data_IF_999890154850
#
_entry.id   IF_999890154850
#
_cell.length_a   1.000
_cell.length_b   1.000
_cell.length_c   1.000
_cell.angle_alpha   90.00
_cell.angle_beta   90.00
_cell.angle_gamma   90.00
#
_symmetry.space_group_name_H-M   'P 1'
#
loop_
_entity.id
_entity.type
_entity.pdbx_description
1 polymer ?
#
# COMPACT_ATOMS: atom_id res chain seq x y z
N UNK A 1 22.28 -55.93 -24.92
CA UNK A 1 22.85 -55.50 -24.19
C UNK A 1 22.55 -54.72 -23.72
N UNK A 2 22.66 -54.72 -21.95
CA UNK A 2 23.77 -54.90 -21.23
C UNK A 2 24.24 -53.06 -21.00
N UNK A 3 24.69 -52.75 -19.83
CA UNK A 3 23.98 -53.40 -18.42
C UNK A 3 24.05 -52.17 -17.91
N UNK A 4 22.82 -51.87 -16.73
CA UNK A 4 22.97 -52.46 -15.28
C UNK A 4 24.17 -51.33 -14.40
N UNK A 5 23.55 -50.83 -13.87
CA UNK A 5 24.26 -50.48 -12.16
C UNK A 5 23.70 -49.89 -11.28
N UNK A 6 23.39 -50.57 -9.82
CA UNK A 6 22.71 -50.23 -8.99
C UNK A 6 23.29 -49.10 -7.80
N UNK A 7 22.53 -48.71 -7.43
CA UNK A 7 23.25 -47.82 -6.20
C UNK A 7 22.16 -47.36 -4.83
N UNK A 8 21.27 -48.10 -4.24
CA UNK A 8 20.98 -48.08 -2.91
C UNK A 8 22.04 -47.39 -2.17
N UNK A 9 21.24 -46.42 -1.29
CA UNK A 9 22.41 -45.88 0.07
C UNK A 9 21.07 -45.71 0.72
N UNK A 10 20.78 -46.71 2.13
CA UNK A 10 19.67 -46.35 2.75
C UNK A 10 20.42 -45.36 4.20
N UNK A 11 19.06 -45.03 4.52
CA UNK A 11 19.29 -43.92 5.36
C UNK A 11 20.13 -44.10 6.60
N UNK A 12 21.16 -42.98 6.98
CA UNK A 12 21.54 -42.99 8.29
C UNK A 12 20.69 -42.05 9.76
N UNK A 13 20.04 -43.13 10.44
CA UNK A 13 19.32 -43.31 11.19
C UNK A 13 19.63 -42.26 12.65
N UNK A 14 20.15 -41.45 11.97
CA UNK A 14 20.81 -40.45 13.48
C UNK A 14 19.68 -39.14 14.33
N UNK A 15 19.29 -39.83 15.21
CA UNK A 15 18.50 -39.00 16.10
C UNK A 15 19.03 -38.20 16.89
N UNK A 16 18.39 -36.80 16.71
CA UNK A 16 18.88 -35.62 16.74
C UNK A 16 18.74 -35.49 18.48
N UNK A 17 20.07 -34.51 19.04
CA UNK A 17 20.54 -34.71 20.30
C UNK A 17 19.62 -33.95 21.50
N UNK A 18 17.85 -33.50 20.68
CA UNK A 18 16.76 -32.94 21.24
C UNK A 18 16.06 -33.64 21.50
N UNK A 19 15.42 -35.20 21.94
CA UNK A 19 14.63 -35.99 22.21
C UNK A 19 14.73 -35.70 23.63
N UNK A 20 13.32 -34.72 24.34
CA UNK A 20 13.35 -34.82 25.74
C UNK A 20 11.82 -35.75 25.76
N UNK A 21 12.59 -36.64 26.48
CA UNK A 21 11.45 -37.58 27.06
C UNK A 21 10.78 -37.45 28.24
N UNK A 22 9.33 -37.43 27.51
CA UNK A 22 8.39 -36.89 28.26
C UNK A 22 8.16 -37.76 30.02
N UNK A 23 8.79 -36.74 31.15
CA UNK A 23 8.62 -37.01 32.66
C UNK A 23 7.06 -36.68 33.24
N UNK A 24 6.45 -37.75 33.20
CA UNK A 24 5.51 -38.31 33.37
C UNK A 24 4.99 -37.10 35.05
N UNK A 25 5.07 -35.67 35.31
CA UNK A 25 4.80 -34.85 36.49
C UNK A 25 3.54 -35.51 37.32
N UNK A 26 3.46 -35.93 37.89
CA UNK A 26 2.13 -36.12 39.21
C UNK A 26 2.63 -35.39 40.30
N UNK A 27 1.79 -34.31 40.67
CA UNK A 27 2.12 -33.55 41.69
C UNK A 27 1.57 -32.31 42.27
N UNK A 28 0.52 -32.49 43.29
CA UNK A 28 -0.30 -31.52 44.07
C UNK A 28 -0.30 -29.71 43.82
N UNK A 29 -1.29 -29.10 43.58
CA UNK A 29 -1.49 -27.92 44.04
C UNK A 29 -1.40 -27.56 45.37
N UNK A 30 -0.09 -26.31 45.28
CA UNK A 30 -0.34 -25.92 46.57
C UNK A 30 -1.04 -24.34 46.64
N UNK A 31 -1.64 -24.04 48.22
CA UNK A 31 -2.07 -22.78 48.35
C UNK A 31 -1.65 -21.74 48.19
N UNK A 32 -2.04 -20.34 48.43
CA UNK A 32 -1.43 -19.62 48.24
C UNK A 32 -1.44 -18.96 49.76
N UNK A 33 0.24 -17.80 49.96
CA UNK A 33 0.21 -17.18 51.55
C UNK A 33 -0.59 -16.20 52.08
N UNK A 34 -0.68 -16.96 53.28
CA UNK A 34 -1.66 -15.59 53.88
C UNK A 34 -0.88 -14.87 54.23
N UNK A 35 -1.04 -12.80 54.04
CA UNK A 35 -1.12 -11.72 54.71
C UNK A 35 -0.78 -11.79 55.99
N UNK A 36 0.43 -11.70 56.43
CA UNK A 36 0.81 -11.29 58.13
C UNK A 36 0.57 -9.75 58.08
N UNK A 37 -0.61 -9.66 58.78
CA UNK A 37 -0.77 -7.95 59.27
C UNK A 37 0.01 -7.88 60.47
N UNK A 38 1.07 -6.85 60.32
CA UNK A 38 1.93 -6.38 61.76
C UNK A 38 1.56 -5.22 62.11
N UNK A 39 1.09 -5.02 63.48
CA UNK A 39 0.89 -3.35 64.39
C UNK A 39 1.35 -2.90 65.02
N UNK A 40 1.47 -1.60 65.00
CA UNK A 40 1.30 -0.77 66.43
C UNK A 40 3.10 -1.09 67.40
N UNK A 41 3.34 0.63 67.44
CA UNK A 41 4.17 0.87 68.12
C UNK A 41 4.41 2.50 68.81
N UNK A 42 3.77 2.70 70.17
CA UNK A 42 3.46 3.82 70.61
C UNK A 42 4.48 4.00 71.96
N UNK A 43 4.52 4.70 73.45
CA UNK A 43 4.71 6.68 73.02
C UNK A 43 5.83 6.64 73.77
N UNK A 44 6.48 7.96 74.24
CA UNK A 44 7.12 8.32 74.64
C UNK A 44 7.63 9.89 74.46
N UNK A 45 6.82 11.38 74.30
CA UNK A 45 7.36 12.53 75.23
C UNK A 45 8.39 13.30 75.15
N UNK A 46 8.25 14.49 74.81
CA UNK A 46 8.49 16.01 75.19
C UNK A 46 7.72 17.15 74.64
N UNK A 47 7.34 18.20 75.70
CA UNK A 47 6.77 19.72 74.58
C UNK A 47 7.16 20.61 76.01
N UNK A 48 6.86 21.81 75.64
CA UNK A 48 5.66 22.42 74.10
C UNK A 48 7.12 23.78 73.38
N UNK A 49 6.97 24.59 73.73
CA UNK A 49 5.19 25.93 73.48
C UNK A 49 5.76 26.44 71.59
N UNK A 50 4.38 27.13 71.27
CA UNK A 50 3.17 27.10 71.57
C UNK A 50 2.80 27.80 69.82
N UNK A 51 1.22 27.27 69.59
CA UNK A 51 0.70 27.61 68.35
C UNK A 51 -0.84 27.28 68.45
N UNK A 52 -2.10 27.65 68.36
CA UNK A 52 -3.07 27.72 68.72
C UNK A 52 -3.85 26.16 67.47
N UNK A 53 -4.33 25.23 68.41
CA UNK A 53 -4.72 24.19 67.88
C UNK A 53 -6.13 24.25 67.24
N UNK A 54 -6.34 23.96 65.65
CA UNK A 54 -7.39 24.24 64.71
C UNK A 54 -8.21 23.21 65.14
N UNK A 55 -9.46 23.62 65.86
CA UNK A 55 -10.31 22.44 66.26
C UNK A 55 -10.93 22.15 65.26
N UNK A 56 -10.92 20.44 65.36
CA UNK A 56 -11.95 19.80 64.24
C UNK A 56 -12.83 19.65 65.14
N UNK A 57 -13.59 20.33 64.43
CA UNK A 57 -14.96 20.07 65.29
C UNK A 57 -15.91 19.12 64.99
N UNK A 58 -15.35 17.65 64.93
CA UNK A 58 -16.28 16.51 64.09
C UNK A 58 -16.28 15.33 65.23
N UNK A 59 -16.96 14.82 65.33
CA UNK A 59 -17.33 13.83 66.52
C UNK A 59 -16.85 12.83 66.52
N UNK A 60 -15.85 12.39 67.48
CA UNK A 60 -15.21 11.38 67.88
C UNK A 60 -15.63 10.16 68.21
N UNK A 61 -17.47 10.60 68.27
CA UNK A 61 -18.29 10.11 68.86
C UNK A 61 -19.14 8.53 68.23
N UNK A 62 -18.61 7.93 67.02
CA UNK A 62 -19.17 7.73 65.42
C UNK A 62 -18.00 6.05 65.61
N UNK A 63 -17.30 6.01 66.41
CA UNK A 63 -16.35 4.77 66.20
C UNK A 63 -17.29 3.24 67.05
N UNK A 64 -18.32 3.51 66.67
CA UNK A 64 -19.18 2.31 67.34
C UNK A 64 -19.59 1.44 66.08
N UNK A 65 -19.79 2.51 65.00
CA UNK A 65 -20.69 1.94 63.49
C UNK A 65 -20.03 0.87 62.94
N UNK A 66 -20.04 -0.57 62.48
CA UNK A 66 -19.39 -1.07 61.67
C UNK A 66 -18.93 -0.69 60.28
N UNK A 67 -17.79 0.03 60.42
CA UNK A 67 -17.18 0.71 59.47
C UNK A 67 -16.59 -0.69 58.27
N UNK A 68 -17.84 -1.13 57.92
CA UNK A 68 -17.52 -1.82 56.41
C UNK A 68 -16.92 -1.07 55.60
N UNK A 69 -15.01 -1.51 55.59
CA UNK A 69 -14.41 -1.13 54.18
C UNK A 69 -15.23 -2.00 52.70
N UNK A 70 -15.82 -1.11 52.16
CA UNK A 70 -16.48 -1.14 50.82
C UNK A 70 -14.76 -1.04 50.40
N UNK A 71 -14.56 -2.77 49.67
CA UNK A 71 -13.36 -2.62 49.27
C UNK A 71 -13.36 -2.44 47.52
N UNK A 72 -12.45 -1.19 47.32
CA UNK A 72 -13.37 -0.43 45.99
C UNK A 72 -13.64 -2.02 45.19
N UNK A 73 -15.02 -1.55 44.41
CA UNK A 73 -15.07 -2.85 43.55
C UNK A 73 -14.37 -3.47 42.84
N UNK A 74 -13.79 -4.79 43.13
CA UNK A 74 -12.54 -4.88 42.27
C UNK A 74 -13.58 -5.31 40.90
N UNK A 75 -13.14 -5.16 40.02
CA UNK A 75 -13.76 -4.57 38.54
C UNK A 75 -13.52 -6.20 37.74
N UNK A 76 -14.82 -6.93 38.26
CA UNK A 76 -14.67 -8.56 37.99
C UNK A 76 -13.88 -8.49 36.41
N UNK A 77 -12.75 -9.84 37.14
CA UNK A 77 -11.60 -10.13 35.91
C UNK A 77 -12.11 -10.42 34.41
N UNK A 78 -12.20 -9.29 33.34
CA UNK A 78 -13.30 -9.46 32.08
C UNK A 78 -12.13 -10.30 31.49
N UNK A 79 -12.73 -11.65 30.99
CA UNK A 79 -12.12 -12.74 30.46
C UNK A 79 -11.57 -12.12 29.28
N UNK A 80 -10.36 -13.02 28.62
CA UNK A 80 -9.73 -12.06 27.08
C UNK A 80 -11.18 -12.46 26.30
N UNK A 81 -11.59 -11.30 25.36
CA UNK A 81 -12.67 -11.12 24.71
C UNK A 81 -11.96 -11.82 23.01
N UNK A 82 -11.42 -13.55 23.39
CA UNK A 82 -11.35 -14.32 21.92
C UNK A 82 -11.79 -14.13 20.91
N UNK A 83 -13.11 -13.58 20.43
CA UNK A 83 -13.75 -12.85 19.48
C UNK A 83 -13.39 -11.54 18.57
N UNK A 84 -13.15 -10.38 19.89
CA UNK A 84 -12.33 -9.41 19.23
C UNK A 84 -10.80 -9.20 18.87
N UNK A 85 -10.10 -10.71 19.71
CA UNK A 85 -8.99 -10.38 19.38
C UNK A 85 -8.69 -11.31 17.73
N UNK A 86 -9.50 -12.35 17.77
CA UNK A 86 -9.54 -12.96 16.02
C UNK A 86 -10.44 -11.72 15.35
N UNK A 87 -11.07 -10.95 15.56
CA UNK A 87 -11.59 -10.17 14.77
C UNK A 87 -10.72 -9.02 14.55
N UNK A 88 -9.92 -8.82 15.33
CA UNK A 88 -8.68 -7.54 15.54
C UNK A 88 -7.36 -8.19 14.54
N UNK A 89 -7.17 -9.66 14.54
CA UNK A 89 -6.34 -10.15 14.00
C UNK A 89 -6.20 -10.63 12.52
N UNK A 90 -8.00 -10.83 11.94
CA UNK A 90 -8.30 -11.40 10.83
C UNK A 90 -8.80 -10.41 10.05
N UNK A 91 -9.52 -9.09 10.09
CA UNK A 91 -9.75 -8.17 9.32
C UNK A 91 -9.15 -7.18 9.25
N UNK A 92 -7.46 -6.93 9.08
CA UNK A 92 -6.64 -6.74 7.84
C UNK A 92 -6.45 -7.33 7.19
N UNK A 93 -6.36 -8.89 7.11
CA UNK A 93 -6.40 -9.56 5.99
C UNK A 93 -7.45 -9.47 5.30
N UNK A 94 -9.00 -9.82 5.90
CA UNK A 94 -10.03 -9.44 5.20
C UNK A 94 -9.91 -8.44 4.08
N UNK A 95 -9.70 -7.25 4.56
CA UNK A 95 -9.42 -6.03 3.88
C UNK A 95 -8.64 -6.19 2.56
N UNK A 96 -7.68 -6.89 2.71
CA UNK A 96 -6.39 -6.68 1.64
C UNK A 96 -7.21 -7.70 0.71
N UNK A 97 -7.68 -8.52 1.02
CA UNK A 97 -8.13 -9.78 0.04
C UNK A 97 -9.40 -9.30 -0.65
N UNK A 98 -9.93 -8.50 -0.32
CA UNK A 98 -11.38 -8.03 -0.49
C UNK A 98 -10.56 -6.96 -1.65
N UNK A 99 -10.13 -5.92 -1.24
CA UNK A 99 -8.95 -5.72 -2.24
C UNK A 99 -8.51 -6.14 -3.17
N UNK A 100 -7.76 -6.91 -3.32
CA UNK A 100 -6.71 -7.81 -4.45
C UNK A 100 -8.21 -8.08 -5.24
N UNK A 101 -9.24 -8.65 -4.80
CA UNK A 101 -10.55 -9.35 -5.32
C UNK A 101 -11.06 -7.77 -6.42
N UNK A 102 -11.54 -6.78 -5.49
CA UNK A 102 -11.64 -5.85 -6.45
C UNK A 102 -10.58 -5.13 -7.45
N UNK A 103 -9.43 -5.26 -7.29
CA UNK A 103 -8.24 -4.95 -8.26
C UNK A 103 -7.96 -6.08 -9.43
N UNK A 104 -8.49 -7.00 -9.25
CA UNK A 104 -8.47 -8.37 -10.20
C UNK A 104 -9.73 -8.25 -10.78
N UNK A 105 -10.70 -7.55 -10.65
CA UNK A 105 -11.87 -7.93 -11.32
C UNK A 105 -12.09 -6.87 -11.39
N UNK A 106 -10.90 -5.14 -11.32
CA UNK A 106 -11.24 -4.07 -12.42
C UNK A 106 -9.76 -4.17 -12.81
N UNK A 107 -9.27 -5.54 -13.28
CA UNK A 107 -8.67 -4.79 -15.11
C UNK A 107 -9.08 -4.20 -15.80
N UNK A 108 -8.86 -3.11 -15.50
CA UNK A 108 -9.39 -1.59 -16.49
C UNK A 108 -8.20 -2.25 -18.11
N UNK A 109 -8.95 -2.11 -19.42
CA UNK A 109 -8.37 -2.49 -20.25
C UNK A 109 -7.26 -2.04 -20.72
N UNK A 110 -6.17 -1.58 -19.89
CA UNK A 110 -4.95 -0.79 -19.94
C UNK A 110 -4.41 -0.91 -21.43
N UNK A 111 -4.29 -1.75 -21.96
CA UNK A 111 -4.08 -2.14 -23.41
C UNK A 111 -4.49 -1.53 -24.37
N UNK A 112 -6.19 -0.64 -24.34
CA UNK A 112 -7.17 -0.41 -25.13
C UNK A 112 -7.18 0.79 -25.04
N UNK A 113 -6.51 2.18 -24.06
CA UNK A 113 -7.19 2.92 -23.80
C UNK A 113 -6.31 4.24 -24.78
N UNK A 114 -6.14 3.92 -26.31
CA UNK A 114 -5.46 4.49 -27.31
C UNK A 114 -4.95 3.84 -28.11
N UNK A 115 -5.38 4.80 -29.36
CA UNK A 115 -4.63 3.79 -30.86
C UNK A 115 -3.41 4.45 -31.13
N UNK A 116 -2.47 3.78 -31.84
CA UNK A 116 -1.40 4.13 -32.71
C UNK A 116 -1.71 4.26 -34.19
N UNK A 117 -1.66 5.25 -34.92
CA UNK A 117 -1.45 5.31 -36.18
C UNK A 117 -0.32 5.55 -37.09
N UNK A 118 0.10 5.36 -37.73
CA UNK A 118 0.98 4.93 -38.65
C UNK A 118 0.62 5.99 -40.10
N UNK A 119 1.02 7.11 -40.28
CA UNK A 119 0.54 7.97 -40.87
C UNK A 119 2.60 8.30 -42.14
N UNK A 120 2.29 7.88 -43.34
CA UNK A 120 3.15 8.42 -44.41
C UNK A 120 3.24 9.38 -45.27
N UNK A 121 4.21 10.51 -45.15
CA UNK A 121 3.79 11.31 -45.92
C UNK A 121 5.04 11.99 -46.56
N UNK A 122 4.89 11.95 -48.16
CA UNK A 122 5.52 12.66 -49.39
C UNK A 122 5.84 13.97 -49.46
N UNK A 123 6.68 14.69 -49.54
CA UNK A 123 7.11 16.32 -49.80
C UNK A 123 6.80 16.05 -51.34
N UNK A 124 6.42 17.06 -51.59
CA UNK A 124 6.58 17.93 -53.04
C UNK A 124 7.74 18.47 -53.72
N UNK A 125 8.84 18.79 -52.48
CA UNK A 125 10.21 19.85 -52.37
C UNK A 125 11.41 19.61 -51.65
N UNK A 126 10.73 18.00 -51.13
CA UNK A 126 11.39 17.01 -50.03
C UNK A 126 11.83 18.49 -48.93
N UNK A 127 11.38 19.35 -48.67
CA UNK A 127 11.45 20.22 -47.54
C UNK A 127 10.20 20.33 -46.31
N UNK A 128 8.46 20.65 -46.89
CA UNK A 128 7.57 20.73 -47.07
C UNK A 128 6.56 19.84 -46.68
N UNK A 129 5.93 19.48 -45.34
CA UNK A 129 4.79 18.64 -45.15
C UNK A 129 3.61 18.98 -44.67
N UNK A 130 2.74 18.24 -45.50
CA UNK A 130 1.50 18.92 -44.65
C UNK A 130 0.32 17.53 -45.04
N UNK A 131 0.05 17.24 -43.91
CA UNK A 131 -1.35 15.97 -43.78
C UNK A 131 -2.34 16.72 -42.65
N UNK A 132 -3.56 15.83 -42.93
CA UNK A 132 -4.65 15.85 -41.91
C UNK A 132 -4.61 14.65 -40.92
N UNK A 133 -5.40 15.11 -39.99
CA UNK A 133 -5.46 13.63 -38.90
C UNK A 133 -6.98 13.52 -38.55
N UNK A 134 -7.05 12.10 -37.97
CA UNK A 134 -8.68 11.92 -37.93
C UNK A 134 -9.03 10.93 -37.13
N UNK A 135 -9.12 12.05 -35.89
CA UNK A 135 -9.67 11.68 -33.86
C UNK A 135 -11.06 11.05 -34.63
N UNK A 136 -11.24 10.26 -34.06
CA UNK A 136 -12.64 9.51 -33.70
C UNK A 136 -13.15 10.86 -32.70
N UNK A 137 -14.62 10.60 -32.40
CA UNK A 137 -15.68 11.51 -31.68
C UNK A 137 -15.56 11.31 -30.01
N UNK A 138 -14.35 10.28 -29.29
CA UNK A 138 -13.85 10.01 -28.46
C UNK A 138 -12.39 10.45 -27.95
N UNK A 139 -11.96 10.66 -29.37
CA UNK A 139 -10.42 10.67 -29.26
C UNK A 139 -9.82 11.97 -29.17
N UNK A 140 -8.65 12.33 -28.19
CA UNK A 140 -7.63 13.19 -28.52
C UNK A 140 -6.38 12.75 -28.95
N UNK A 141 -5.51 13.91 -29.48
CA UNK A 141 -4.04 13.15 -29.46
C UNK A 141 -2.93 13.68 -28.42
N UNK A 142 -2.46 12.46 -28.25
CA UNK A 142 -1.52 12.26 -27.14
C UNK A 142 -0.50 12.93 -27.33
N UNK A 143 0.05 12.80 -28.59
CA UNK A 143 0.94 13.04 -29.54
C UNK A 143 1.50 12.57 -31.38
N UNK A 144 2.05 13.13 -31.84
CA UNK A 144 2.55 12.95 -33.07
C UNK A 144 4.35 13.19 -32.88
N UNK A 145 5.20 12.02 -33.13
CA UNK A 145 6.52 11.88 -33.13
C UNK A 145 6.86 11.20 -34.45
N UNK A 146 8.28 11.90 -35.14
CA UNK A 146 8.74 11.24 -35.77
C UNK A 146 9.46 9.78 -35.84
N UNK A 147 8.68 8.63 -36.78
CA UNK A 147 8.83 7.37 -36.72
C UNK A 147 10.18 6.89 -37.97
N UNK A 148 11.08 7.16 -37.49
CA UNK A 148 12.30 6.77 -38.30
C UNK A 148 13.04 5.78 -38.52
N UNK A 149 12.95 4.82 -39.06
CA UNK A 149 13.55 3.14 -39.27
C UNK A 149 15.07 3.66 -39.24
N UNK A 150 15.68 4.52 -39.38
CA UNK A 150 17.01 4.81 -39.40
C UNK A 150 17.26 5.15 -38.16
N UNK A 151 18.18 4.46 -37.84
CA UNK A 151 19.08 4.29 -36.34
C UNK A 151 20.38 5.41 -36.24
N UNK A 152 20.62 6.11 -37.29
CA UNK A 152 21.15 7.12 -37.53
C UNK A 152 20.77 8.46 -37.88
N UNK A 153 19.45 9.13 -37.14
CA UNK A 153 18.23 9.78 -37.60
C UNK A 153 19.19 11.07 -36.90
N UNK A 154 19.49 12.36 -37.47
CA UNK A 154 20.24 13.26 -36.56
C UNK A 154 19.62 13.93 -36.27
N UNK A 155 17.98 13.76 -36.23
CA UNK A 155 16.89 14.50 -35.61
C UNK A 155 15.62 13.48 -35.30
N UNK A 156 14.71 14.44 -34.46
CA UNK A 156 13.84 14.25 -34.13
C UNK A 156 12.61 14.83 -34.47
N UNK A 157 10.98 14.89 -34.90
CA UNK A 157 10.24 15.94 -34.89
C UNK A 157 9.04 15.64 -33.59
N UNK A 158 8.47 16.66 -33.90
CA UNK A 158 7.10 16.26 -32.02
C UNK A 158 6.34 17.00 -31.99
N UNK A 159 5.40 17.11 -31.63
CA UNK A 159 4.05 17.57 -31.48
C UNK A 159 3.51 17.40 -30.01
N UNK A 160 3.89 17.79 -29.11
CA UNK A 160 3.19 18.10 -27.68
C UNK A 160 1.69 18.68 -28.06
N UNK A 161 0.56 17.73 -28.20
CA UNK A 161 -0.77 18.32 -28.27
C UNK A 161 -1.63 17.42 -26.99
N UNK A 162 -1.26 17.23 -26.12
CA UNK A 162 -1.37 16.64 -25.14
C UNK A 162 -3.52 17.35 -24.37
N UNK A 163 -3.95 16.54 -24.35
CA UNK A 163 -5.49 17.06 -24.28
C UNK A 163 -5.96 17.75 -25.17
N UNK A 164 -6.87 18.47 -24.87
CA UNK A 164 -7.96 19.15 -25.86
C UNK A 164 -7.34 20.67 -26.31
N UNK A 165 -6.78 20.33 -27.18
CA UNK A 165 -5.95 21.32 -27.89
C UNK A 165 -6.82 22.54 -28.75
N UNK A 166 -7.26 23.63 -28.21
CA UNK A 166 -7.98 24.18 -28.30
C UNK A 166 -7.69 25.26 -29.52
N UNK A 167 -6.17 25.54 -29.17
CA UNK A 167 -5.19 26.67 -30.48
C UNK A 167 -4.42 25.79 -30.99
N UNK A 168 -3.83 27.14 -31.88
CA UNK A 168 -2.86 26.10 -32.56
C UNK A 168 -1.73 26.07 -31.96
N UNK A 169 -1.05 24.70 -31.62
CA UNK A 169 0.44 24.17 -31.24
C UNK A 169 1.36 24.00 -32.29
N UNK A 170 2.67 24.65 -31.58
CA UNK A 170 3.92 24.21 -32.38
C UNK A 170 4.21 22.83 -32.91
N UNK A 171 5.34 23.10 -33.89
CA UNK A 171 5.83 21.55 -34.48
C UNK A 171 7.19 21.65 -34.21
N UNK A 172 8.08 20.89 -33.19
CA UNK A 172 9.02 21.23 -32.88
C UNK A 172 10.32 19.72 -34.24
N UNK A 173 11.65 20.82 -34.19
CA UNK A 173 12.22 19.85 -35.03
C UNK A 173 13.40 20.06 -33.71
N UNK A 174 13.75 18.62 -33.37
CA UNK A 174 15.34 18.51 -32.27
C UNK A 174 16.43 18.07 -32.82
N UNK A 175 17.44 18.48 -33.00
CA UNK A 175 18.91 17.91 -33.34
C UNK A 175 19.34 17.73 -32.55
N UNK A 176 19.76 15.96 -32.42
CA UNK A 176 20.75 15.37 -32.13
C UNK A 176 22.04 15.87 -31.54
N UNK A 177 22.72 16.32 -32.96
CA UNK A 177 23.84 16.59 -32.98
C UNK A 177 24.24 18.27 -32.07
N UNK A 178 23.46 18.93 -32.31
CA UNK A 178 23.58 20.46 -31.73
C UNK A 178 23.12 20.46 -30.16
N UNK A 179 21.83 19.78 -29.96
CA UNK A 179 20.92 19.52 -28.64
C UNK A 179 20.13 20.91 -28.91
N UNK A 180 19.74 21.39 -29.93
CA UNK A 180 18.91 22.60 -30.25
C UNK A 180 17.52 22.08 -30.76
N UNK A 181 16.92 22.76 -30.41
CA UNK A 181 15.02 22.93 -31.05
C UNK A 181 14.40 23.48 -31.79
N UNK A 182 13.90 23.56 -32.60
CA UNK A 182 13.82 24.61 -33.87
C UNK A 182 12.32 24.30 -33.58
N UNK A 183 11.11 25.75 -33.94
CA UNK A 183 9.93 25.45 -34.43
C UNK A 183 9.87 25.86 -35.77
N UNK A 184 9.70 24.46 -36.37
CA UNK A 184 9.58 24.02 -37.81
C UNK A 184 8.09 24.28 -38.94
N UNK A 185 7.21 24.36 -37.78
CA UNK A 185 5.72 24.78 -38.46
C UNK A 185 4.46 25.20 -37.18
N UNK A 186 3.04 24.06 -37.46
CA UNK A 186 2.12 23.93 -36.66
C UNK A 186 1.00 23.08 -36.73
N UNK A 187 0.48 22.87 -36.12
CA UNK A 187 -0.54 21.98 -35.59
C UNK A 187 -1.66 23.01 -35.84
N UNK A 188 -2.65 23.01 -36.34
CA UNK A 188 -4.47 23.90 -36.43
C UNK A 188 -5.59 22.80 -35.82
N UNK A 189 -6.02 22.97 -34.60
CA UNK A 189 -6.89 22.02 -34.51
C UNK A 189 -8.14 22.24 -35.11
N UNK A 190 -8.72 23.48 -35.29
CA UNK A 190 -9.51 23.77 -35.96
C UNK A 190 -10.35 23.21 -37.54
N UNK A 191 -9.07 22.82 -38.21
CA UNK A 191 -9.03 22.32 -39.67
C UNK A 191 -8.28 20.07 -39.58
N UNK A 192 -7.37 20.44 -37.84
CA UNK A 192 -7.18 19.15 -37.72
C UNK A 192 -5.52 18.57 -38.90
N UNK A 193 -5.08 19.87 -39.06
CA UNK A 193 -4.00 19.91 -40.50
C UNK A 193 -2.50 19.93 -39.32
N UNK A 194 -1.84 19.32 -39.48
CA UNK A 194 -0.33 19.40 -39.59
C UNK A 194 0.52 19.96 -40.85
N UNK A 195 1.49 20.91 -40.56
CA UNK A 195 1.93 21.61 -41.57
C UNK A 195 3.44 21.99 -40.78
N UNK A 196 4.46 21.61 -41.55
CA UNK A 196 5.71 21.96 -41.12
C UNK A 196 7.04 22.33 -42.60
N UNK A 197 7.83 23.23 -42.11
CA UNK A 197 9.21 23.00 -43.03
C UNK A 197 10.10 22.35 -42.25
N UNK A 198 10.94 21.56 -43.05
CA UNK A 198 12.41 20.84 -42.55
C UNK A 198 13.28 22.09 -41.92
N UNK A 199 14.09 22.01 -41.53
CA UNK A 199 15.43 22.78 -40.93
C UNK A 199 16.54 22.02 -41.16
N UNK A 200 17.57 23.37 -42.16
CA UNK A 200 18.80 22.54 -42.26
C UNK A 200 19.29 20.85 -42.98
N UNK A 201 17.49 20.33 -43.24
CA UNK A 201 17.13 18.95 -43.47
C UNK A 201 16.83 18.63 -44.69
N UNK A 202 16.44 17.72 -45.46
CA UNK A 202 16.00 17.55 -46.99
C UNK A 202 15.48 15.61 -46.54
N UNK A 203 14.00 15.40 -47.10
CA UNK A 203 13.62 14.41 -47.29
C UNK A 203 12.31 14.12 -48.12
N UNK A 204 12.21 12.95 -49.00
CA UNK A 204 11.71 12.33 -49.89
C UNK A 204 9.77 12.29 -49.40
N UNK A 205 10.46 11.59 -48.00
CA UNK A 205 9.15 10.90 -47.74
C UNK A 205 9.23 10.77 -45.79
N UNK A 206 8.47 10.89 -45.13
CA UNK A 206 8.16 10.30 -43.62
C UNK A 206 7.63 9.71 -43.33
N UNK A 207 7.57 9.09 -42.10
CA UNK A 207 6.67 8.24 -41.23
C UNK A 207 6.43 9.21 -39.76
N UNK A 208 5.06 9.18 -39.27
CA UNK A 208 4.70 9.71 -38.30
C UNK A 208 4.04 8.86 -37.31
N UNK A 209 4.13 8.27 -36.53
CA UNK A 209 3.36 7.64 -35.65
C UNK A 209 2.38 8.58 -34.29
N UNK A 210 1.10 8.63 -34.72
CA UNK A 210 0.38 9.47 -33.93
C UNK A 210 -0.71 8.62 -32.98
N UNK A 211 -0.32 9.14 -31.62
CA UNK A 211 -1.11 8.62 -30.69
C UNK A 211 -2.22 9.22 -30.37
N UNK A 212 -3.37 8.37 -30.36
CA UNK A 212 -4.66 9.16 -30.05
C UNK A 212 -5.11 8.41 -28.41
N UNK A 213 -5.89 9.60 -27.52
CA UNK A 213 -5.71 8.92 -26.40
C UNK A 213 -7.41 9.10 -25.97
N UNK A 214 -8.03 8.15 -25.47
CA UNK A 214 -9.36 8.46 -25.12
C UNK A 214 -9.71 9.54 -24.10
N UNK A 215 -10.53 10.03 -24.52
CA UNK A 215 -11.16 11.03 -23.79
C UNK A 215 -12.26 10.44 -22.11
N UNK A 216 -12.36 9.65 -21.81
CA UNK A 216 -12.31 8.62 -20.97
C UNK A 216 -11.72 8.70 -19.86
N UNK A 217 -10.70 8.10 -20.23
CA UNK A 217 -9.07 8.13 -19.79
C UNK A 217 -8.92 9.10 -18.58
N UNK A 218 -8.68 10.50 -18.81
CA UNK A 218 -8.31 11.00 -18.14
C UNK A 218 -9.13 11.25 -16.07
N UNK A 219 -10.38 10.53 -16.58
CA UNK A 219 -10.91 10.14 -15.01
C UNK A 219 -11.23 8.93 -14.78
N UNK A 220 -10.08 8.35 -14.87
CA UNK A 220 -9.92 6.94 -14.78
C UNK A 220 -9.26 6.62 -13.19
N UNK A 221 -8.12 7.71 -13.19
CA UNK A 221 -6.79 7.45 -12.23
C UNK A 221 -7.30 7.48 -10.88
N UNK A 222 -7.34 6.68 -9.91
CA UNK A 222 -6.44 6.02 -9.01
C UNK A 222 -7.35 6.36 -7.71
N UNK A 223 -8.60 6.80 -7.56
CA UNK A 223 -9.60 6.61 -6.28
C UNK A 223 -8.89 5.56 -5.47
N UNK A 224 -8.22 4.37 -5.76
CA UNK A 224 -8.59 2.89 -5.10
C UNK A 224 -6.91 3.06 -4.83
N UNK A 225 -5.94 3.61 -6.12
CA UNK A 225 -4.43 3.83 -5.07
C UNK A 225 -4.29 4.81 -3.96
N UNK A 226 -4.73 5.90 -4.15
CA UNK A 226 -5.32 6.90 -3.32
C UNK A 226 -5.79 5.95 -1.80
N UNK A 227 -6.80 5.26 -1.60
CA UNK A 227 -7.34 4.49 -0.72
C UNK A 227 -5.89 3.76 -0.27
N UNK A 228 -4.88 3.32 -1.11
CA UNK A 228 -4.14 1.76 -0.57
C UNK A 228 -3.44 2.82 0.35
N UNK A 229 -2.40 4.18 -0.19
CA UNK A 229 -1.94 5.09 0.58
C UNK A 229 -2.44 5.07 1.85
N UNK A 230 -3.39 5.11 1.91
CA UNK A 230 -4.03 5.95 3.21
C UNK A 230 -4.43 4.70 4.16
N UNK A 231 -4.31 3.11 3.73
CA UNK A 231 -4.47 1.84 4.69
C UNK A 231 -4.01 2.06 5.90
N UNK A 232 -2.26 2.29 5.85
CA UNK A 232 -1.16 2.35 7.08
C UNK A 232 -2.04 3.29 7.87
N UNK A 233 -2.66 4.66 7.61
CA UNK A 233 -2.80 5.53 8.83
C UNK A 233 -4.25 4.73 8.88
N UNK A 234 -5.57 4.32 8.71
CA UNK A 234 -6.33 4.10 8.60
C UNK A 234 -5.80 2.84 9.64
N UNK A 235 -5.16 1.81 9.35
CA UNK A 235 -4.61 1.11 10.69
C UNK A 235 -4.17 1.44 11.74
N UNK A 236 -3.37 1.97 12.41
CA UNK A 236 -2.48 3.24 13.20
C UNK A 236 -4.18 3.37 13.56
N UNK A 237 -4.78 4.31 13.23
CA UNK A 237 -6.13 4.86 13.43
C UNK A 237 -6.67 3.70 14.46
N UNK A 238 -7.34 2.84 13.85
CA UNK A 238 -7.96 1.73 13.89
C UNK A 238 -7.68 0.56 15.41
N UNK A 239 -6.10 1.24 15.51
CA UNK A 239 -5.47 0.50 17.14
C UNK A 239 -5.25 1.06 18.15
N UNK A 240 -5.40 3.06 17.62
CA UNK A 240 -5.85 3.77 18.53
C UNK A 240 -6.86 4.14 19.28
N UNK A 241 -8.54 4.06 18.84
CA UNK A 241 -9.29 3.66 18.76
C UNK A 241 -9.88 2.30 19.59
N UNK A 242 -9.54 1.37 19.11
CA UNK A 242 -9.60 -0.06 19.86
C UNK A 242 -9.17 0.05 21.09
N UNK A 243 -8.27 0.74 21.34
CA UNK A 243 -7.51 0.90 23.00
C UNK A 243 -8.41 2.17 23.88
N UNK A 244 -8.57 3.18 22.91
CA UNK A 244 -9.06 3.89 23.80
C UNK A 244 -10.62 4.24 24.09
N UNK A 245 -11.30 3.16 23.35
CA UNK A 245 -12.74 2.47 23.65
C UNK A 245 -12.77 1.00 24.69
N UNK A 246 -11.85 1.29 25.10
CA UNK A 246 -11.34 -0.16 25.96
C UNK A 246 -11.14 -1.33 25.32
N UNK A 247 -11.40 -1.32 24.21
CA UNK A 247 -11.78 -2.86 23.24
C UNK A 247 -10.59 -3.35 23.41
N UNK A 248 -9.76 -3.80 24.36
CA UNK A 248 -8.34 -4.01 24.36
C UNK A 248 -7.87 -5.38 23.77
N UNK A 249 -8.60 -6.58 23.91
CA UNK A 249 -8.75 -7.19 23.08
C UNK A 249 -8.43 -7.20 21.53
N UNK A 250 -9.28 -6.59 20.90
CA UNK A 250 -9.53 -5.58 19.38
C UNK A 250 -8.16 -5.39 19.14
N UNK A 251 -7.56 -4.45 19.98
CA UNK A 251 -6.14 -3.84 20.18
C UNK A 251 -4.53 -4.79 19.78
N UNK A 252 -5.09 -5.74 20.66
CA UNK A 252 -3.99 -6.84 20.74
C UNK A 252 -3.76 -7.66 19.64
N UNK A 253 -5.34 -7.87 18.67
CA UNK A 253 -5.15 -8.76 17.50
C UNK A 253 -5.18 -8.11 16.31
N UNK A 254 -5.08 -6.61 16.82
CA UNK A 254 -4.59 -5.99 15.40
C UNK A 254 -3.21 -5.95 15.19
N UNK A 255 -2.58 -5.52 16.69
CA UNK A 255 -1.03 -5.39 16.84
C UNK A 255 -0.38 -7.16 16.38
N UNK A 256 -1.23 -7.79 16.72
CA UNK A 256 -0.55 -9.57 16.39
C UNK A 256 -0.46 -9.47 15.06
N UNK A 257 -1.97 -9.00 13.88
CA UNK A 257 -1.39 -9.66 12.64
C UNK A 257 -0.24 -8.40 11.96
N UNK A 258 0.17 -7.65 12.71
CA UNK A 258 1.89 -6.87 11.76
C UNK A 258 2.89 -8.48 11.68
N UNK A 259 3.11 -8.82 12.75
CA UNK A 259 4.16 -9.64 12.96
C UNK A 259 3.73 -11.00 12.35
N UNK A 260 2.74 -11.29 12.00
CA UNK A 260 1.79 -12.21 11.56
C UNK A 260 1.91 -12.21 9.92
N UNK A 261 1.53 -10.98 9.42
CA UNK A 261 1.84 -10.26 7.82
C UNK A 261 3.33 -10.51 7.29
N UNK A 262 4.42 -10.59 7.63
CA UNK A 262 5.18 -10.76 7.66
C UNK A 262 5.97 -12.72 7.62
N UNK A 263 5.18 -13.28 8.32
CA UNK A 263 4.96 -14.99 8.20
C UNK A 263 4.11 -15.44 6.87
N UNK A 264 2.80 -14.63 6.83
CA UNK A 264 1.79 -15.32 6.07
C UNK A 264 2.00 -14.33 4.94
N UNK A 265 2.66 -12.99 4.22
CA UNK A 265 2.68 -12.27 3.27
C UNK A 265 3.63 -13.25 2.26
N UNK A 266 4.35 -13.93 2.49
CA UNK A 266 5.68 -14.63 1.72
C UNK A 266 4.57 -15.72 1.00
N UNK A 267 4.18 -16.54 2.17
CA UNK A 267 3.26 -17.93 1.86
C UNK A 267 2.01 -17.53 1.09
N UNK A 268 1.39 -16.07 1.60
CA UNK A 268 0.09 -16.37 0.27
C UNK A 268 0.45 -15.67 -0.94
N UNK A 269 1.83 -15.00 -0.90
CA UNK A 269 2.41 -14.52 -2.33
C UNK A 269 2.67 -15.75 -2.88
N UNK A 270 3.20 -16.92 -2.74
CA UNK A 270 3.90 -18.56 -3.21
C UNK A 270 2.44 -18.90 -3.30
N UNK A 271 1.48 -18.99 -2.72
CA UNK A 271 -0.40 -19.29 -3.28
C UNK A 271 -0.43 -19.23 -4.19
N UNK A 272 -0.19 -17.05 -4.66
CA UNK A 272 -0.96 -16.92 -5.42
C UNK A 272 -0.24 -17.01 -7.12
N UNK A 273 1.01 -17.10 -6.78
CA UNK A 273 2.42 -17.66 -8.00
C UNK A 273 1.62 -19.29 -8.15
N UNK A 274 1.32 -20.03 -7.45
CA UNK A 274 1.13 -21.49 -7.99
C UNK A 274 -0.04 -21.16 -8.52
N UNK A 275 -1.68 -20.65 -7.70
CA UNK A 275 -3.00 -20.27 -8.49
C UNK A 275 -2.48 -19.76 -10.13
N UNK A 276 -2.14 -18.31 -10.29
CA UNK A 276 -1.79 -18.01 -11.40
C UNK A 276 -1.07 -18.45 -12.40
N UNK A 277 0.09 -19.60 -12.06
CA UNK A 277 0.89 -20.25 -13.20
C UNK A 277 0.47 -21.94 -13.25
N UNK A 278 -0.62 -22.73 -12.89
CA UNK A 278 -1.31 -23.28 -12.76
C UNK A 278 -0.47 -24.70 -11.68
N UNK A 279 -0.52 -24.35 -11.14
CA UNK A 279 0.13 -25.62 -10.07
C UNK A 279 -0.50 -26.15 -9.17
N UNK A 280 -1.44 -26.53 -9.75
CA UNK A 280 -3.08 -27.14 -8.67
C UNK A 280 -3.93 -27.92 -9.61
#
# INVERSE_FOLDING_TARGET
MAEADDGEASPSNEKPFFAIDEDKSTGASSPPPTSLFMGSLDPSVSTPPSSPPTQLTGDVSVLSGAQTFTLPHVAPKQGMQWGQYFLGLFLPYGIVIVMIFILGFSESDWDDNGRYETISVTSEDNSTFEFSLEPREDEYIGGIYYYGDTLDASFDISINAWGEVTSRTDVYQYNYSSGEETVIGYYDPTNRTVFFQLDDVTMEWMNFEISYVDQDWDHGEDEIGGLFCMLPFIYVGAIIVSFSKGKKSLGYGLMTALPLSIVLGPALFFILLLIAFGGL
#
